data_IF_937908745792
#
_entry.id   IF_937908745792
#
_cell.length_a   1.000
_cell.length_b   1.000
_cell.length_c   1.000
_cell.angle_alpha   90.00
_cell.angle_beta   90.00
_cell.angle_gamma   90.00
#
_symmetry.space_group_name_H-M   'P 1'
#
loop_
_entity.id
_entity.type
_entity.pdbx_description
1 polymer ?
#
# COMPACT_ATOMS: atom_id res chain seq x y z
N UNK A 1 -74.57 82.38 78.54
CA UNK A 1 -75.06 81.38 77.59
C UNK A 1 -74.28 80.71 77.23
N UNK A 2 -74.00 79.49 78.04
CA UNK A 2 -74.57 78.35 78.07
C UNK A 2 -74.49 77.29 77.28
N UNK A 3 -74.15 75.87 77.30
CA UNK A 3 -73.47 75.34 78.49
C UNK A 3 -72.11 75.36 78.46
N UNK A 4 -71.24 74.64 79.69
CA UNK A 4 -71.71 74.42 80.98
C UNK A 4 -72.33 72.61 80.83
N UNK A 5 -71.90 71.55 81.36
CA UNK A 5 -70.83 71.28 82.67
C UNK A 5 -70.08 70.09 82.30
N UNK A 6 -68.95 69.26 83.12
CA UNK A 6 -68.61 68.30 82.45
C UNK A 6 -68.41 67.26 83.24
N UNK A 7 -67.66 66.24 83.31
CA UNK A 7 -67.30 65.09 84.04
C UNK A 7 -65.84 64.75 84.27
N UNK A 8 -64.72 65.34 84.92
CA UNK A 8 -63.59 64.75 85.13
C UNK A 8 -64.21 64.00 86.76
N UNK A 9 -63.84 62.66 86.43
CA UNK A 9 -63.78 61.69 87.42
C UNK A 9 -63.00 60.05 86.85
N UNK A 10 -61.31 60.18 87.24
CA UNK A 10 -61.10 58.94 88.02
C UNK A 10 -60.66 58.21 86.32
N UNK A 11 -59.50 57.30 86.57
CA UNK A 11 -58.37 57.04 87.64
C UNK A 11 -57.15 56.98 87.20
N UNK A 12 -55.79 56.52 87.84
CA UNK A 12 -54.81 56.47 87.90
C UNK A 12 -54.35 55.31 87.16
N UNK A 13 -53.05 54.82 86.97
CA UNK A 13 -51.88 54.27 86.85
C UNK A 13 -51.56 52.91 85.86
N UNK A 14 -50.86 52.56 85.83
CA UNK A 14 -50.25 51.18 85.28
C UNK A 14 -50.85 51.21 84.16
N UNK A 15 -50.41 49.79 82.56
CA UNK A 15 -48.58 49.50 83.26
C UNK A 15 -48.25 48.68 81.96
N UNK A 16 -47.03 48.33 81.81
CA UNK A 16 -46.54 47.33 80.89
C UNK A 16 -47.39 46.56 79.76
N UNK A 17 -47.03 46.97 78.70
CA UNK A 17 -46.99 45.40 77.69
C UNK A 17 -46.08 45.81 76.78
N UNK A 18 -45.10 44.75 76.78
CA UNK A 18 -45.08 43.58 76.57
C UNK A 18 -45.06 43.01 75.20
N UNK A 19 -44.09 42.66 74.54
CA UNK A 19 -43.95 42.00 73.59
C UNK A 19 -45.36 40.89 73.42
N UNK A 20 -46.14 41.39 72.13
CA UNK A 20 -47.39 40.21 71.61
C UNK A 20 -46.64 38.66 71.07
N UNK A 21 -46.17 38.08 72.18
CA UNK A 21 -46.03 36.56 71.77
C UNK A 21 -47.05 35.72 71.51
N UNK A 22 -47.55 35.93 70.20
CA UNK A 22 -48.67 35.36 69.50
C UNK A 22 -48.84 34.26 69.68
N UNK A 23 -50.07 33.98 70.90
CA UNK A 23 -50.24 32.48 71.27
C UNK A 23 -50.69 31.36 70.39
N UNK A 24 -49.90 30.76 70.51
CA UNK A 24 -49.73 29.57 69.85
C UNK A 24 -51.33 28.85 70.61
N UNK A 25 -52.67 28.47 69.33
CA UNK A 25 -53.49 28.21 70.13
C UNK A 25 -53.61 26.27 69.65
N UNK A 26 -52.95 25.57 70.91
CA UNK A 26 -52.80 23.87 70.92
C UNK A 26 -54.06 23.50 70.76
N UNK A 27 -54.71 23.53 69.64
CA UNK A 27 -56.15 22.72 69.49
C UNK A 27 -55.81 21.27 69.10
N UNK A 28 -56.38 21.02 71.23
CA UNK A 28 -56.13 19.13 71.21
C UNK A 28 -56.85 18.63 70.62
N UNK A 29 -56.86 17.81 69.50
CA UNK A 29 -57.83 16.78 69.37
C UNK A 29 -57.20 15.61 69.21
N UNK A 30 -58.17 14.52 70.59
CA UNK A 30 -58.01 13.13 70.41
C UNK A 30 -56.87 13.40 71.67
N UNK A 31 -56.09 14.18 72.37
CA UNK A 31 -55.31 13.97 73.36
C UNK A 31 -54.35 14.13 73.04
N UNK A 32 -53.78 14.50 71.54
CA UNK A 32 -52.49 15.26 71.08
C UNK A 32 -52.47 16.73 70.93
N UNK A 33 -51.24 17.15 71.44
CA UNK A 33 -50.85 17.96 70.68
C UNK A 33 -50.92 18.60 69.37
N UNK A 34 -51.06 20.22 69.08
CA UNK A 34 -50.92 20.25 67.47
C UNK A 34 -49.46 20.25 66.69
N UNK A 35 -48.10 19.90 67.37
CA UNK A 35 -47.03 19.12 67.13
C UNK A 35 -47.05 17.82 66.54
N UNK A 36 -48.29 16.99 67.65
CA UNK A 36 -48.19 15.66 67.70
C UNK A 36 -48.99 14.96 66.56
N UNK A 37 -50.06 16.07 65.79
CA UNK A 37 -50.80 15.89 64.81
C UNK A 37 -50.00 15.93 63.51
N UNK A 38 -49.13 16.67 63.54
CA UNK A 38 -48.36 17.20 62.46
C UNK A 38 -47.25 15.84 62.31
N UNK A 39 -46.47 15.29 63.37
CA UNK A 39 -45.98 14.28 63.21
C UNK A 39 -46.36 13.16 63.23
N UNK A 40 -47.72 12.61 63.42
CA UNK A 40 -48.31 11.53 62.69
C UNK A 40 -48.75 11.62 61.62
N UNK A 41 -49.33 13.08 60.78
CA UNK A 41 -49.64 13.46 59.55
C UNK A 41 -48.39 12.70 58.77
N UNK A 42 -46.98 13.60 59.09
CA UNK A 42 -45.43 13.15 58.60
C UNK A 42 -45.14 11.76 58.56
N UNK A 43 -45.84 10.64 59.83
CA UNK A 43 -45.53 9.55 59.52
C UNK A 43 -46.53 8.48 58.66
N UNK A 44 -47.77 9.30 58.55
CA UNK A 44 -48.61 8.33 57.38
C UNK A 44 -47.96 8.98 55.82
N UNK A 45 -47.03 9.79 55.61
CA UNK A 45 -46.47 10.23 54.55
C UNK A 45 -45.63 9.60 54.33
N UNK A 46 -44.70 9.37 54.92
CA UNK A 46 -43.75 8.73 54.70
C UNK A 46 -43.93 7.11 54.99
N UNK A 47 -45.10 6.84 55.00
CA UNK A 47 -45.76 5.16 54.81
C UNK A 47 -46.01 5.26 53.74
N UNK A 48 -46.95 5.78 53.12
CA UNK A 48 -47.42 6.28 52.20
C UNK A 48 -46.09 6.12 50.82
N UNK A 49 -45.07 6.83 50.80
CA UNK A 49 -44.02 6.95 50.38
C UNK A 49 -43.22 5.78 50.40
N UNK A 50 -42.70 5.03 51.64
CA UNK A 50 -42.73 3.39 51.41
C UNK A 50 -43.64 2.69 50.66
N UNK A 51 -44.68 2.68 50.63
CA UNK A 51 -46.14 1.72 49.78
C UNK A 51 -45.92 2.20 49.00
N UNK A 52 -45.37 3.42 48.61
CA UNK A 52 -45.37 4.06 46.97
C UNK A 52 -44.06 3.47 46.18
N UNK A 53 -43.73 2.79 47.10
CA UNK A 53 -41.71 2.40 46.45
C UNK A 53 -41.30 3.66 45.54
N UNK A 54 -41.18 5.18 46.68
CA UNK A 54 -40.44 6.02 46.12
C UNK A 54 -38.46 5.35 46.61
N UNK A 55 -38.15 5.09 47.37
CA UNK A 55 -36.94 4.70 47.48
C UNK A 55 -36.51 3.42 46.72
N UNK A 56 -37.10 2.96 46.69
CA UNK A 56 -36.80 1.64 45.75
C UNK A 56 -36.70 2.22 44.10
N UNK A 57 -37.43 3.27 43.77
CA UNK A 57 -37.70 3.94 42.40
C UNK A 57 -36.17 4.35 42.04
N UNK A 58 -35.67 5.78 42.79
CA UNK A 58 -34.68 5.74 43.26
C UNK A 58 -33.32 5.08 43.34
N UNK A 59 -33.11 3.96 44.13
CA UNK A 59 -32.38 3.44 43.97
C UNK A 59 -31.97 2.30 42.03
N UNK A 60 -33.28 2.25 41.79
CA UNK A 60 -33.07 1.80 40.15
C UNK A 60 -32.90 2.33 39.57
N UNK A 61 -33.24 3.60 39.70
CA UNK A 61 -32.62 5.18 38.61
C UNK A 61 -31.64 5.26 39.05
N UNK A 62 -30.76 4.96 39.67
CA UNK A 62 -29.21 4.83 39.99
C UNK A 62 -28.41 3.90 39.70
N UNK A 63 -29.22 2.78 40.17
CA UNK A 63 -28.57 1.41 39.44
C UNK A 63 -28.57 1.75 37.80
N UNK A 64 -29.50 2.03 37.25
CA UNK A 64 -29.17 2.28 35.59
C UNK A 64 -28.39 3.04 35.34
N UNK A 65 -28.01 4.01 36.07
CA UNK A 65 -26.96 5.20 35.52
C UNK A 65 -25.85 4.62 35.71
N UNK A 66 -25.41 3.53 36.90
CA UNK A 66 -24.00 3.08 36.79
C UNK A 66 -23.68 2.11 35.69
N UNK A 67 -25.03 1.21 35.57
CA UNK A 67 -25.13 0.54 34.55
C UNK A 67 -24.55 0.68 33.14
N UNK A 68 -25.59 2.07 32.79
CA UNK A 68 -25.03 2.85 31.81
C UNK A 68 -23.31 3.14 31.81
N UNK A 69 -22.79 3.90 32.68
CA UNK A 69 -21.58 4.21 32.95
C UNK A 69 -20.70 3.16 32.76
N UNK A 70 -21.45 2.57 33.47
CA UNK A 70 -20.28 1.05 33.29
C UNK A 70 -20.13 0.71 31.68
N UNK A 71 -21.31 0.57 31.18
CA UNK A 71 -21.27 0.38 29.39
C UNK A 71 -20.24 0.97 28.50
N UNK A 72 -20.64 2.40 29.02
CA UNK A 72 -19.81 3.31 28.26
C UNK A 72 -18.25 3.68 28.93
N UNK A 73 -17.66 2.70 29.71
CA UNK A 73 -16.17 2.88 30.32
C UNK A 73 -16.16 1.34 29.22
N UNK A 74 -16.87 0.31 29.46
CA UNK A 74 -16.50 -0.96 28.66
C UNK A 74 -16.31 -1.14 27.67
N UNK A 75 -17.30 -0.20 26.57
CA UNK A 75 -17.33 0.32 25.34
C UNK A 75 -15.93 1.47 24.65
N UNK A 76 -15.82 2.51 25.55
CA UNK A 76 -14.47 3.04 25.19
C UNK A 76 -13.11 2.30 25.52
N UNK A 77 -13.45 1.23 26.41
CA UNK A 77 -11.99 0.08 26.93
C UNK A 77 -11.70 -0.18 25.93
N UNK A 78 -12.84 -1.05 25.05
CA UNK A 78 -13.11 -1.78 23.76
C UNK A 78 -12.09 -1.04 22.19
N UNK A 79 -12.94 0.26 22.20
CA UNK A 79 -12.33 1.04 21.22
C UNK A 79 -11.00 0.92 21.31
N UNK A 80 -10.48 1.92 22.57
CA UNK A 80 -9.29 1.78 23.09
C UNK A 80 -8.18 0.72 22.21
N UNK A 81 -8.67 -0.77 23.03
CA UNK A 81 -8.10 -1.85 22.29
C UNK A 81 -8.01 -2.03 21.09
N UNK A 82 -9.28 -1.98 20.40
CA UNK A 82 -9.54 -1.82 18.96
C UNK A 82 -8.08 -1.08 18.32
N UNK A 83 -8.29 0.32 18.63
CA UNK A 83 -6.99 1.54 18.21
C UNK A 83 -5.75 1.01 18.23
N UNK A 84 -5.43 0.99 19.59
CA UNK A 84 -3.98 0.01 19.79
C UNK A 84 -3.65 -1.19 19.11
N UNK A 85 -4.76 -1.96 18.66
CA UNK A 85 -4.49 -3.43 17.56
C UNK A 85 -4.39 -3.00 16.21
N UNK A 86 -5.37 -1.78 16.01
CA UNK A 86 -4.65 -1.15 14.22
C UNK A 86 -3.73 -0.63 14.14
N UNK A 87 -3.65 0.38 15.23
CA UNK A 87 -1.49 1.33 15.34
C UNK A 87 -0.88 0.24 15.04
N UNK A 88 -0.67 -1.02 15.92
CA UNK A 88 0.54 -2.33 15.75
C UNK A 88 0.23 -2.60 14.52
N UNK A 89 -0.85 -2.79 14.13
CA UNK A 89 -1.03 -3.34 12.47
C UNK A 89 -0.68 -2.21 11.72
N UNK A 90 -0.63 -1.27 11.70
CA UNK A 90 -0.32 -0.35 10.71
C UNK A 90 0.75 -0.08 10.68
N UNK A 91 1.66 -0.42 12.31
CA UNK A 91 2.78 -0.24 12.22
C UNK A 91 4.10 -1.27 11.96
N UNK A 92 3.31 -2.29 12.00
CA UNK A 92 3.81 -3.65 11.29
C UNK A 92 4.00 -3.86 9.92
N UNK A 93 2.85 -3.13 9.54
CA UNK A 93 2.55 -3.15 7.95
C UNK A 93 3.39 -2.38 7.16
N UNK A 94 3.71 -1.08 7.82
CA UNK A 94 4.45 -0.28 7.02
C UNK A 94 6.01 -0.45 7.27
N UNK A 95 5.87 -1.54 8.52
CA UNK A 95 7.63 -1.90 8.33
C UNK A 95 7.80 -2.65 7.71
N UNK A 96 6.84 -4.04 7.37
CA UNK A 96 7.14 -4.95 6.26
C UNK A 96 7.04 -4.24 4.56
N UNK A 97 6.24 -3.41 4.60
CA UNK A 97 6.13 -2.44 2.80
C UNK A 97 7.69 -2.43 2.97
N UNK A 98 8.23 -1.47 4.32
CA UNK A 98 9.44 -0.92 3.53
C UNK A 98 10.74 -2.37 3.45
N UNK A 99 10.44 -3.45 4.08
CA UNK A 99 11.20 -4.40 3.90
C UNK A 99 11.19 -4.67 2.74
N UNK A 100 9.67 -5.25 1.82
CA UNK A 100 9.17 -5.84 0.76
C UNK A 100 10.16 -4.43 -0.33
N UNK A 101 10.09 -3.34 -0.17
CA UNK A 101 10.34 -2.51 -1.11
C UNK A 101 11.46 -2.35 -1.39
N UNK A 102 12.36 -2.77 -0.23
CA UNK A 102 14.38 -3.07 -0.26
C UNK A 102 14.60 -4.33 -0.99
N UNK A 103 13.45 -5.19 -0.61
CA UNK A 103 14.06 -7.03 -1.42
C UNK A 103 13.43 -6.79 -2.86
N UNK A 104 12.41 -5.69 -3.30
CA UNK A 104 12.50 -5.66 -4.69
C UNK A 104 13.37 -4.85 -5.51
N UNK A 105 14.08 -3.75 -4.38
CA UNK A 105 15.08 -2.79 -5.35
C UNK A 105 16.47 -3.88 -5.31
N UNK A 106 16.27 -4.89 -4.17
CA UNK A 106 18.05 -5.47 -4.32
C UNK A 106 17.82 -6.58 -5.04
N UNK A 107 16.48 -7.42 -5.50
CA UNK A 107 16.00 -8.38 -6.96
C UNK A 107 16.36 -7.28 -8.00
N UNK A 108 15.87 -6.69 -8.42
CA UNK A 108 15.90 -5.52 -9.21
C UNK A 108 17.12 -5.02 -10.06
N UNK A 109 18.10 -5.05 -8.61
CA UNK A 109 19.54 -4.88 -8.91
C UNK A 109 20.72 -6.10 -9.41
N UNK A 110 19.95 -7.25 -9.27
CA UNK A 110 20.97 -8.41 -9.15
C UNK A 110 20.31 -9.35 -10.65
N UNK A 111 18.81 -8.94 -11.05
CA UNK A 111 18.47 -9.23 -12.36
C UNK A 111 19.25 -8.33 -13.36
N UNK A 112 18.96 -6.90 -12.81
CA UNK A 112 19.76 -6.01 -13.83
C UNK A 112 21.16 -6.64 -14.07
N UNK A 113 22.13 -6.26 -12.82
CA UNK A 113 23.27 -7.54 -13.18
C UNK A 113 23.65 -8.37 -14.34
N UNK A 114 22.66 -9.39 -13.54
CA UNK A 114 22.69 -10.24 -14.39
C UNK A 114 22.04 -10.26 -16.36
N UNK A 115 20.95 -9.58 -16.46
CA UNK A 115 20.85 -9.48 -17.75
C UNK A 115 22.01 -8.46 -18.61
N UNK A 116 23.01 -7.15 -17.81
CA UNK A 116 24.18 -6.79 -18.71
C UNK A 116 24.97 -7.93 -18.49
N UNK A 117 25.44 -8.81 -17.88
CA UNK A 117 26.45 -9.90 -17.81
C UNK A 117 25.92 -10.84 -19.26
N UNK A 118 24.42 -10.84 -19.05
CA UNK A 118 24.30 -11.79 -20.10
C UNK A 118 24.21 -11.27 -21.51
N UNK A 119 23.91 -9.52 -21.38
CA UNK A 119 23.71 -8.96 -22.85
C UNK A 119 25.33 -8.97 -23.46
N UNK A 120 26.71 -9.01 -22.55
CA UNK A 120 27.83 -8.62 -22.83
C UNK A 120 28.31 -9.62 -23.43
N UNK A 121 28.30 -11.00 -22.69
CA UNK A 121 28.15 -12.38 -23.28
C UNK A 121 27.65 -12.55 -24.73
N UNK A 122 26.40 -12.40 -24.95
CA UNK A 122 25.83 -12.26 -26.49
C UNK A 122 26.71 -11.33 -27.38
N UNK A 123 26.74 -10.18 -27.01
CA UNK A 123 27.80 -9.59 -27.87
C UNK A 123 28.48 -9.33 -27.90
N UNK A 124 29.92 -10.41 -27.43
CA UNK A 124 30.86 -11.11 -27.83
C UNK A 124 30.97 -12.10 -28.56
N UNK A 125 29.90 -13.22 -28.21
CA UNK A 125 29.35 -14.05 -29.13
C UNK A 125 29.13 -13.93 -30.06
N UNK A 126 28.13 -13.02 -30.49
CA UNK A 126 27.72 -12.39 -31.60
C UNK A 126 29.28 -11.72 -32.65
N UNK A 127 29.78 -11.07 -32.05
CA UNK A 127 31.23 -10.48 -32.58
C UNK A 127 31.93 -11.63 -32.93
N UNK A 128 32.20 -12.27 -32.32
CA UNK A 128 33.13 -13.36 -32.30
C UNK A 128 32.55 -14.05 -33.80
N UNK A 129 31.09 -14.64 -34.02
CA UNK A 129 30.39 -15.02 -34.83
C UNK A 129 30.48 -14.36 -36.39
N UNK A 130 30.32 -12.89 -35.92
CA UNK A 130 30.90 -11.60 -37.29
C UNK A 130 31.88 -11.80 -37.43
N UNK A 131 32.94 -11.66 -37.21
CA UNK A 131 34.34 -11.61 -37.30
C UNK A 131 34.61 -13.18 -37.66
N UNK A 132 34.28 -14.41 -37.61
CA UNK A 132 34.47 -15.92 -38.70
C UNK A 132 33.74 -15.65 -39.87
N UNK A 133 32.49 -14.74 -39.54
CA UNK A 133 31.53 -15.22 -41.38
C UNK A 133 32.02 -13.62 -41.85
N UNK A 134 32.76 -12.94 -41.52
CA UNK A 134 33.93 -11.81 -41.96
C UNK A 134 35.53 -12.71 -43.16
N UNK A 135 36.19 -13.30 -42.03
CA UNK A 135 37.06 -14.14 -42.38
C UNK A 135 36.95 -15.03 -43.26
N UNK A 136 35.75 -16.26 -43.24
CA UNK A 136 35.36 -17.24 -44.06
C UNK A 136 35.11 -16.71 -45.73
N UNK A 137 34.34 -15.36 -45.53
CA UNK A 137 34.47 -14.25 -46.71
C UNK A 137 35.16 -14.31 -47.49
N UNK A 138 35.97 -13.24 -46.44
CA UNK A 138 37.18 -13.15 -47.23
C UNK A 138 37.94 -14.54 -47.80
N UNK A 139 38.17 -15.14 -46.99
CA UNK A 139 38.71 -16.94 -47.66
C UNK A 139 38.61 -16.98 -48.72
N UNK A 140 36.95 -16.97 -49.06
CA UNK A 140 36.59 -17.62 -49.88
C UNK A 140 36.67 -16.25 -51.06
N UNK A 141 36.47 -15.19 -51.25
CA UNK A 141 36.85 -14.13 -51.96
C UNK A 141 38.47 -13.93 -52.60
N UNK A 142 39.42 -14.38 -52.01
CA UNK A 142 40.46 -14.64 -52.21
C UNK A 142 40.75 -16.29 -53.11
N UNK A 143 39.80 -17.42 -52.76
CA UNK A 143 40.24 -18.63 -53.50
C UNK A 143 39.64 -18.00 -54.81
N UNK A 144 38.18 -17.23 -55.04
CA UNK A 144 37.75 -16.98 -56.05
C UNK A 144 38.69 -15.82 -56.84
N UNK A 145 39.35 -14.74 -56.69
CA UNK A 145 40.35 -14.21 -57.38
C UNK A 145 41.46 -14.91 -57.18
N UNK A 146 41.94 -16.01 -56.98
CA UNK A 146 43.52 -16.73 -57.03
C UNK A 146 42.50 -17.74 -58.68
N UNK A 147 41.60 -18.33 -58.27
CA UNK A 147 41.11 -18.99 -59.34
C UNK A 147 40.80 -17.90 -61.35
N UNK A 148 40.39 -16.66 -60.66
CA UNK A 148 40.07 -15.60 -61.91
C UNK A 148 41.35 -16.03 -62.39
N UNK A 149 42.64 -14.95 -61.43
CA UNK A 149 44.19 -14.94 -62.49
C UNK A 149 44.17 -16.21 -63.10
N UNK A 150 44.55 -17.22 -62.46
CA UNK A 150 44.73 -18.82 -62.49
C UNK A 150 44.34 -18.60 -64.34
N UNK A 151 42.58 -18.40 -64.43
CA UNK A 151 42.17 -18.74 -65.42
C UNK A 151 42.45 -17.56 -66.79
N UNK A 152 42.28 -16.43 -66.07
CA UNK A 152 43.05 -15.47 -67.03
C UNK A 152 43.98 -15.40 -67.29
N UNK A 153 45.58 -15.97 -66.77
CA UNK A 153 46.59 -16.29 -67.23
C UNK A 153 46.30 -17.70 -68.34
N UNK A 154 45.88 -18.53 -67.83
CA UNK A 154 46.01 -19.72 -69.00
C UNK A 154 45.07 -19.35 -70.22
N UNK A 155 44.59 -18.71 -70.42
CA UNK A 155 43.69 -18.11 -71.46
C UNK A 155 44.35 -16.57 -72.22
N UNK A 156 44.60 -16.51 -71.42
CA UNK A 156 46.16 -15.39 -72.15
C UNK A 156 47.21 -16.33 -72.81
N UNK A 157 47.82 -17.47 -72.02
CA UNK A 157 48.94 -18.67 -72.92
C UNK A 157 48.27 -19.23 -73.53
N UNK A 158 47.46 -19.64 -73.49
CA UNK A 158 46.73 -20.38 -74.62
C UNK A 158 46.68 -19.13 -76.26
N UNK A 159 46.20 -18.58 -76.01
CA UNK A 159 45.98 -17.45 -76.95
C UNK A 159 47.30 -16.75 -77.48
N UNK A 160 48.18 -16.74 -76.89
CA UNK A 160 49.86 -16.32 -76.98
C UNK A 160 50.16 -17.83 -77.86
N UNK A 161 49.97 -18.98 -77.57
CA UNK A 161 50.43 -20.18 -78.07
C UNK A 161 49.63 -20.17 -79.15
N UNK A 162 48.67 -19.96 -79.46
CA UNK A 162 47.70 -20.20 -80.78
C UNK A 162 48.46 -18.69 -82.06
N UNK A 163 48.21 -17.87 -81.27
CA UNK A 163 49.08 -16.35 -81.99
C UNK A 163 50.47 -16.89 -82.58
N UNK A 164 51.69 -17.63 -81.74
CA UNK A 164 52.98 -18.11 -81.84
C UNK A 164 53.31 -18.98 -83.10
N UNK A 165 51.74 -20.11 -83.11
CA UNK A 165 51.51 -21.59 -84.10
C UNK A 165 50.90 -21.01 -85.22
N UNK A 166 50.07 -20.09 -85.23
CA UNK A 166 49.71 -18.86 -86.60
C UNK A 166 50.70 -18.63 -87.27
N UNK A 167 51.75 -17.89 -86.66
CA UNK A 167 53.19 -17.15 -87.37
C UNK A 167 54.11 -18.17 -87.49
N UNK A 168 54.02 -19.10 -87.28
CA UNK A 168 54.98 -20.24 -87.20
C UNK A 168 54.65 -21.31 -88.23
N UNK A 169 53.52 -21.55 -89.06
CA UNK A 169 52.47 -22.50 -89.27
C UNK A 169 53.16 -22.65 -91.57
N UNK A 170 53.75 -23.39 -91.35
CA UNK A 170 54.02 -23.47 -92.79
C UNK A 170 53.69 -24.59 -93.46
N UNK A 171 53.26 -25.37 -94.67
CA UNK A 171 53.28 -26.48 -95.44
C UNK A 171 54.51 -27.60 -95.16
N UNK A 172 55.60 -27.00 -94.59
CA UNK A 172 56.35 -28.33 -94.03
C UNK A 172 55.98 -28.38 -92.71
N UNK A 173 55.66 -27.95 -91.48
CA UNK A 173 55.35 -28.09 -90.58
C UNK A 173 53.84 -29.01 -90.52
N UNK A 174 53.09 -28.32 -91.65
CA UNK A 174 51.80 -29.51 -92.22
C UNK A 174 52.29 -30.78 -92.38
N UNK A 175 53.31 -31.39 -93.03
CA UNK A 175 53.33 -32.99 -93.57
C UNK A 175 54.36 -32.90 -91.77
N UNK A 176 55.31 -32.92 -91.45
CA UNK A 176 55.34 -33.37 -90.42
C UNK A 176 54.24 -33.96 -89.07
N UNK A 177 53.35 -32.96 -89.00
CA UNK A 177 52.02 -33.51 -88.23
C UNK A 177 51.16 -34.29 -88.46
N UNK A 178 51.04 -34.43 -90.10
CA UNK A 178 50.60 -35.59 -91.04
C UNK A 178 50.97 -36.84 -90.70
N UNK A 179 52.35 -36.41 -91.06
CA UNK A 179 53.44 -37.98 -91.00
C UNK A 179 53.27 -38.70 -89.59
N UNK A 180 53.34 -37.99 -88.22
CA UNK A 180 53.41 -38.05 -87.17
C UNK A 180 52.06 -38.67 -86.50
N UNK A 181 50.59 -38.25 -87.24
CA UNK A 181 49.61 -38.43 -86.66
C UNK A 181 49.03 -39.81 -87.28
N UNK A 182 49.82 -40.09 -88.12
CA UNK A 182 49.96 -41.48 -89.35
C UNK A 182 50.38 -42.47 -88.23
N UNK A 183 51.47 -41.91 -87.85
CA UNK A 183 52.43 -43.06 -87.31
C UNK A 183 51.89 -43.13 -86.03
N UNK A 184 51.14 -42.23 -84.91
CA UNK A 184 50.62 -42.26 -84.30
C UNK A 184 49.26 -43.31 -84.08
N UNK A 185 48.44 -43.16 -85.56
CA UNK A 185 47.33 -44.49 -85.22
C UNK A 185 47.78 -45.46 -85.54
N UNK A 186 49.01 -46.24 -86.59
CA UNK A 186 49.71 -47.56 -86.64
C UNK A 186 50.17 -47.97 -85.47
N UNK A 187 51.19 -47.12 -84.75
CA UNK A 187 51.12 -47.12 -83.18
C UNK A 187 50.01 -47.85 -82.37
N UNK A 188 48.70 -47.20 -82.88
CA UNK A 188 47.35 -47.74 -81.33
C UNK A 188 46.63 -48.90 -82.43
N UNK A 189 46.96 -49.60 -83.35
CA UNK A 189 46.42 -50.48 -84.56
C UNK A 189 46.68 -51.83 -84.11
N UNK A 190 48.13 -51.92 -83.84
CA UNK A 190 49.21 -52.82 -83.45
C UNK A 190 49.25 -53.00 -81.68
#
# INVERSE_FOLDING_TARGET
MAEHNPMVEQLDADMHLEAGEEAHVDQTALGFDTTGWVAWAMIVVILIMIWKKVPQAIGSALDKRIAAIRGEIDEAAKLRAEAEALKAEYEAKTANAGEEAKAILARAQEEAAEIVEQAEKDADALIERRGKLAEDKIAAAERSAVAEVRAKAASAATAAAAALIEAKHDAAADKGLIDSTISGLDARLN
#
